data_IF_348248907928
#
_entry.id   IF_348248907928
#
_cell.length_a   1.000
_cell.length_b   1.000
_cell.length_c   1.000
_cell.angle_alpha   90.00
_cell.angle_beta   90.00
_cell.angle_gamma   90.00
#
_symmetry.space_group_name_H-M   'P 1'
#
loop_
_entity.id
_entity.type
_entity.pdbx_description
1 polymer ?
#
# COMPACT_ATOMS: atom_id res chain seq x y z
N UNK A 1 -0.28 21.79 -3.57
CA UNK A 1 -0.36 19.97 -4.27
C UNK A 1 -1.98 19.54 -4.29
N UNK A 2 -2.56 19.40 -5.87
CA UNK A 2 -4.08 19.06 -5.78
C UNK A 2 -4.12 18.23 -4.20
N UNK A 3 -5.18 17.84 -3.89
CA UNK A 3 -6.28 17.41 -2.87
C UNK A 3 -6.56 16.06 -4.04
N UNK A 4 -5.94 15.95 -4.51
CA UNK A 4 -6.64 15.02 -5.57
C UNK A 4 -6.15 13.12 -5.17
N UNK A 5 -6.78 12.41 -4.96
CA UNK A 5 -6.35 10.65 -4.72
C UNK A 5 -5.69 10.14 -5.82
N UNK A 6 -5.45 11.04 -6.43
CA UNK A 6 -4.58 10.49 -7.74
C UNK A 6 -3.59 11.37 -8.22
N UNK A 7 -2.89 10.85 -9.13
CA UNK A 7 -1.75 11.59 -9.65
C UNK A 7 -1.83 12.12 -11.41
N UNK A 8 -1.60 13.55 -11.78
CA UNK A 8 -1.57 13.55 -13.10
C UNK A 8 -0.11 13.62 -13.83
N UNK A 9 0.08 13.41 -14.70
CA UNK A 9 1.34 12.81 -15.06
C UNK A 9 1.57 12.72 -17.05
N UNK A 10 2.43 13.46 -17.54
CA UNK A 10 2.30 13.72 -19.02
C UNK A 10 2.17 12.11 -19.07
N UNK A 11 1.43 11.43 -20.83
CA UNK A 11 2.30 10.25 -20.94
C UNK A 11 3.09 10.09 -21.21
N UNK A 12 4.39 11.30 -21.80
CA UNK A 12 5.33 11.01 -21.75
C UNK A 12 6.62 10.86 -20.67
N UNK A 13 6.16 11.03 -19.36
CA UNK A 13 7.09 10.97 -18.17
C UNK A 13 6.66 9.00 -17.84
N UNK A 14 8.17 8.89 -17.35
CA UNK A 14 8.28 7.61 -15.85
C UNK A 14 7.06 7.92 -14.61
N UNK A 15 6.13 7.11 -14.54
CA UNK A 15 5.75 7.58 -13.73
C UNK A 15 5.50 6.60 -12.32
N UNK A 16 6.83 5.91 -12.30
CA UNK A 16 7.22 5.21 -10.88
C UNK A 16 8.01 5.71 -10.17
N UNK A 17 8.30 7.44 -10.19
CA UNK A 17 9.01 7.63 -9.29
C UNK A 17 8.51 9.18 -8.82
N UNK A 18 7.31 9.17 -8.44
CA UNK A 18 6.33 10.30 -8.25
C UNK A 18 6.13 10.51 -6.90
N UNK A 19 6.61 11.63 -6.08
CA UNK A 19 5.99 11.84 -4.56
C UNK A 19 4.59 10.99 -4.43
N UNK A 20 3.76 10.81 -5.18
CA UNK A 20 2.46 10.43 -4.86
C UNK A 20 2.57 8.58 -5.06
N UNK A 21 3.09 8.18 -5.96
CA UNK A 21 3.72 6.40 -5.89
C UNK A 21 4.39 6.67 -4.36
N UNK A 22 5.21 6.99 -4.12
CA UNK A 22 6.18 7.09 -2.73
C UNK A 22 4.80 6.99 -1.27
N UNK A 23 4.19 8.30 -1.65
CA UNK A 23 3.15 8.16 -0.63
C UNK A 23 1.96 7.16 -0.89
N UNK A 24 1.81 6.61 -1.76
CA UNK A 24 0.89 5.36 -1.73
C UNK A 24 1.12 3.97 -1.51
N UNK A 25 2.88 3.47 -1.88
CA UNK A 25 3.41 2.46 -0.84
C UNK A 25 4.07 2.87 0.59
N UNK A 26 4.00 4.16 0.90
CA UNK A 26 4.44 3.90 2.31
C UNK A 26 3.44 3.66 2.94
N UNK A 27 1.99 4.59 2.42
CA UNK A 27 0.53 4.14 2.98
C UNK A 27 -0.47 2.61 2.51
N UNK A 28 0.57 2.34 1.90
CA UNK A 28 -0.14 0.56 1.00
C UNK A 28 -1.47 1.11 0.14
N UNK A 29 -1.60 2.64 -0.15
CA UNK A 29 -3.61 2.45 -0.37
C UNK A 29 -2.85 2.63 -2.48
N UNK A 30 -4.35 2.62 -2.79
CA UNK A 30 -4.07 2.88 -4.30
C UNK A 30 -3.27 3.49 -5.15
N UNK A 31 -2.61 3.26 -5.89
CA UNK A 31 -1.91 4.18 -6.85
C UNK A 31 -2.89 4.37 -8.32
N UNK A 32 -3.26 5.43 -8.07
CA UNK A 32 -4.00 5.56 -9.35
C UNK A 32 -3.71 7.06 -10.04
N UNK A 33 -3.05 7.12 -11.54
CA UNK A 33 -2.74 8.03 -12.17
C UNK A 33 -3.92 8.22 -13.74
N UNK A 34 -3.81 9.72 -13.99
CA UNK A 34 -4.40 9.95 -14.94
C UNK A 34 -3.41 10.53 -15.85
N UNK A 35 -2.97 9.57 -17.00
CA UNK A 35 -1.76 10.18 -17.74
C UNK A 35 -2.47 10.94 -19.18
N UNK A 36 -2.47 12.31 -19.24
CA UNK A 36 -2.39 13.12 -20.18
C UNK A 36 -1.92 12.66 -21.43
N UNK A 37 -2.54 12.44 -22.51
CA UNK A 37 -2.25 12.96 -24.01
C UNK A 37 -2.50 13.99 -24.69
N UNK A 38 -2.84 14.23 -25.74
CA UNK A 38 -3.03 15.50 -26.55
C UNK A 38 -4.40 15.82 -26.56
N UNK A 39 -5.57 14.95 -27.00
CA UNK A 39 -7.18 15.05 -26.65
C UNK A 39 -7.62 13.96 -26.22
N UNK A 40 -6.99 13.32 -25.44
CA UNK A 40 -7.33 12.37 -24.50
C UNK A 40 -6.82 12.24 -23.23
N UNK A 41 -7.38 11.57 -22.00
CA UNK A 41 -6.63 11.23 -20.84
C UNK A 41 -6.54 9.63 -20.43
N UNK A 42 -5.90 9.19 -20.03
CA UNK A 42 -5.88 7.51 -19.55
C UNK A 42 -6.18 7.54 -18.38
N UNK A 43 -6.69 6.49 -17.42
CA UNK A 43 -6.75 6.09 -16.08
C UNK A 43 -6.03 4.85 -15.70
N UNK A 44 -5.02 4.76 -14.78
CA UNK A 44 -4.41 3.35 -14.94
C UNK A 44 -4.05 3.37 -13.29
N UNK A 45 -4.43 2.20 -12.85
CA UNK A 45 -3.84 1.15 -11.76
C UNK A 45 -3.35 0.25 -11.66
N UNK A 46 -1.87 0.26 -10.86
CA UNK A 46 -1.22 -0.81 -10.87
C UNK A 46 -1.15 -1.33 -9.45
N UNK A 47 -1.04 -2.56 -9.28
CA UNK A 47 -0.72 -3.52 -8.02
C UNK A 47 0.31 -3.05 -7.32
N UNK A 48 1.19 -2.11 -8.13
CA UNK A 48 2.99 -2.03 -7.40
C UNK A 48 2.73 -1.65 -6.38
N UNK A 49 2.17 -0.42 -5.85
CA UNK A 49 2.41 -0.01 -4.53
C UNK A 49 2.01 -1.31 -3.15
N UNK A 50 0.70 -2.07 -3.38
CA UNK A 50 0.30 -2.93 -2.72
C UNK A 50 1.01 -4.37 -2.13
N UNK A 51 1.28 -4.39 -0.87
CA UNK A 51 1.67 -5.37 -0.35
C UNK A 51 1.12 -6.93 -1.24
N UNK A 52 1.99 -8.27 -1.21
CA UNK A 52 1.24 -9.80 -1.49
C UNK A 52 0.20 -9.75 -1.21
N UNK A 53 -0.05 -9.69 -0.01
CA UNK A 53 -1.52 -10.37 0.62
C UNK A 53 -2.48 -9.36 -0.26
N UNK A 54 -2.49 -8.35 -0.53
CA UNK A 54 -3.80 -7.53 -0.70
C UNK A 54 -4.04 -8.19 -2.53
N UNK A 55 -2.97 -8.74 -3.56
CA UNK A 55 -3.13 -9.10 -4.57
C UNK A 55 -3.96 -11.03 -4.33
N UNK A 56 -3.19 -11.19 -3.41
CA UNK A 56 -4.32 -12.75 -3.04
C UNK A 56 -5.93 -12.30 -3.00
N UNK A 57 -6.45 -11.51 -2.49
CA UNK A 57 -7.72 -10.92 -2.26
C UNK A 57 -8.03 -10.67 -3.40
N UNK A 58 -7.43 -9.32 -4.05
CA UNK A 58 -7.71 -8.77 -5.39
C UNK A 58 -8.59 -9.85 -6.43
N UNK A 59 -7.34 -10.89 -6.56
CA UNK A 59 -7.26 -12.39 -7.37
C UNK A 59 -8.59 -12.93 -6.97
N UNK A 60 -9.02 -13.52 -5.63
CA UNK A 60 -10.29 -14.18 -5.01
C UNK A 60 -11.78 -13.63 -5.44
N UNK A 61 -11.32 -11.84 -5.18
CA UNK A 61 -12.47 -10.92 -5.70
C UNK A 61 -12.77 -10.92 -7.21
N UNK A 62 -11.75 -11.22 -8.24
CA UNK A 62 -11.87 -10.27 -9.16
C UNK A 62 -13.13 -10.01 -10.17
N UNK A 63 -13.63 -11.58 -10.01
CA UNK A 63 -15.36 -11.30 -11.17
C UNK A 63 -16.17 -9.85 -10.49
N UNK A 64 -16.05 -9.73 -8.71
CA UNK A 64 -16.63 -8.60 -8.85
C UNK A 64 -15.95 -7.45 -8.99
N UNK A 65 -14.95 -7.63 -8.95
CA UNK A 65 -13.72 -6.39 -9.08
C UNK A 65 -14.22 -5.77 -10.43
N UNK A 66 -14.06 -6.54 -11.59
CA UNK A 66 -14.29 -6.69 -12.87
C UNK A 66 -15.46 -6.03 -13.03
N UNK A 67 -16.17 -6.49 -12.60
CA UNK A 67 -17.55 -5.82 -13.19
C UNK A 67 -18.46 -4.46 -12.05
N UNK A 68 -17.82 -4.66 -10.95
CA UNK A 68 -17.49 -3.23 -10.58
C UNK A 68 -16.99 -1.92 -11.14
N UNK A 69 -15.47 -2.38 -11.66
CA UNK A 69 -14.72 -1.42 -12.14
C UNK A 69 -15.36 -1.43 -13.99
N UNK A 70 -16.13 -2.17 -14.36
CA UNK A 70 -17.18 -2.13 -16.02
C UNK A 70 -17.68 -1.11 -15.63
N UNK A 71 -18.49 -1.53 -14.53
CA UNK A 71 -19.65 -0.13 -14.27
C UNK A 71 -19.22 1.21 -14.19
N UNK A 72 -18.10 1.68 -13.79
CA UNK A 72 -17.52 3.06 -13.87
C UNK A 72 -16.92 3.29 -14.75
N UNK A 73 -15.86 2.66 -15.87
CA UNK A 73 -16.30 2.52 -17.15
C UNK A 73 -17.09 3.16 -18.06
N UNK A 74 -18.43 2.56 -18.21
CA UNK A 74 -19.63 2.35 -18.44
C UNK A 74 -20.23 3.93 -18.54
N UNK A 75 -19.92 4.76 -16.95
CA UNK A 75 -20.60 5.97 -17.12
C UNK A 75 -19.76 7.21 -17.84
N UNK A 76 -18.47 7.11 -17.66
CA UNK A 76 -17.41 8.00 -18.20
C UNK A 76 -16.96 7.28 -19.63
N UNK A 77 -17.21 6.23 -20.17
CA UNK A 77 -16.76 5.95 -21.80
C UNK A 77 -17.04 7.05 -22.84
N UNK A 78 -16.89 7.37 -23.93
CA UNK A 78 -17.05 7.44 -25.18
C UNK A 78 -16.64 6.50 -26.20
N UNK A 79 -17.36 6.57 -27.47
CA UNK A 79 -17.39 6.10 -28.42
C UNK A 79 -15.63 5.22 -28.62
N UNK A 80 -14.70 5.80 -28.71
CA UNK A 80 -13.29 5.44 -28.45
C UNK A 80 -12.68 5.41 -27.04
N UNK A 81 -13.10 5.16 -26.81
CA UNK A 81 -12.77 4.32 -24.87
C UNK A 81 -12.82 2.90 -25.08
N UNK A 82 -11.64 2.48 -24.49
CA UNK A 82 -11.35 1.07 -23.98
C UNK A 82 -11.22 1.27 -22.47
N UNK A 83 -12.10 -0.64 -22.24
CA UNK A 83 -11.65 -0.88 -21.00
C UNK A 83 -10.82 -1.63 -20.88
N UNK A 84 -9.42 -1.76 -20.03
CA UNK A 84 -8.49 -3.81 -19.60
C UNK A 84 -8.62 -3.73 -18.19
N UNK A 85 -8.71 -4.67 -18.39
CA UNK A 85 -8.80 -5.34 -17.02
C UNK A 85 -8.11 -6.46 -16.77
N UNK A 86 -7.15 -6.43 -15.71
CA UNK A 86 -6.39 -7.79 -15.03
C UNK A 86 -6.77 -7.21 -13.81
N UNK A 87 -6.26 -8.85 -12.91
CA UNK A 87 -6.43 -8.93 -11.38
C UNK A 87 -5.15 -7.67 -10.69
N UNK A 88 -4.46 -7.36 -11.23
CA UNK A 88 -3.14 -6.40 -11.01
C UNK A 88 -3.35 -5.18 -11.65
N UNK A 89 -3.88 -4.91 -12.64
CA UNK A 89 -3.73 -3.96 -13.67
C UNK A 89 -5.01 -3.53 -14.04
N UNK A 90 -5.27 -2.02 -14.11
CA UNK A 90 -6.70 -1.60 -14.69
C UNK A 90 -6.28 -0.08 -15.49
N UNK A 91 -6.86 -0.07 -16.65
CA UNK A 91 -7.14 0.61 -17.61
C UNK A 91 -8.10 1.10 -18.08
N UNK A 92 -8.83 2.73 -18.34
CA UNK A 92 -9.75 2.98 -18.80
C UNK A 92 -8.68 4.10 -20.19
N UNK A 93 -8.60 3.54 -21.22
CA UNK A 93 -8.01 4.06 -22.25
C UNK A 93 -8.91 5.08 -23.12
N UNK A 94 -8.68 6.60 -23.42
CA UNK A 94 -9.29 7.76 -24.29
C UNK A 94 -10.54 8.12 -23.43
N UNK A 95 -10.38 8.39 -22.53
CA UNK A 95 -10.92 8.97 -21.44
C UNK A 95 -11.71 10.69 -22.54
N UNK A 96 -12.57 11.99 -21.95
CA UNK A 96 -12.30 13.36 -22.03
C UNK A 96 -11.64 13.43 -20.61
N UNK A 97 -10.46 14.81 -20.17
CA UNK A 97 -10.14 15.35 -19.48
C UNK A 97 -11.12 15.10 -18.18
N UNK A 98 -12.10 15.49 -18.16
CA UNK A 98 -12.91 15.72 -16.70
C UNK A 98 -13.42 14.33 -16.09
N UNK A 99 -14.15 13.51 -17.73
CA UNK A 99 -14.55 12.10 -17.24
C UNK A 99 -12.95 11.09 -16.54
N UNK A 100 -11.90 11.59 -16.85
CA UNK A 100 -10.35 11.03 -16.22
C UNK A 100 -10.54 11.15 -14.98
N UNK A 101 -10.68 12.28 -14.60
CA UNK A 101 -10.46 12.78 -13.21
C UNK A 101 -11.34 12.53 -12.55
N UNK A 102 -12.55 11.88 -13.19
CA UNK A 102 -13.76 11.58 -12.17
C UNK A 102 -13.69 10.44 -12.09
N UNK A 103 -13.39 9.23 -13.25
CA UNK A 103 -13.05 7.96 -13.01
C UNK A 103 -11.84 7.44 -12.37
N UNK A 104 -10.77 8.16 -12.19
CA UNK A 104 -9.51 8.00 -11.41
C UNK A 104 -10.46 8.03 -9.91
N UNK A 105 -11.05 9.37 -9.73
CA UNK A 105 -11.10 9.37 -8.00
C UNK A 105 -12.24 7.78 -7.55
N UNK A 106 -13.16 7.73 -8.67
CA UNK A 106 -14.22 6.62 -8.27
C UNK A 106 -13.19 5.10 -7.99
N UNK A 107 -12.53 4.67 -9.12
CA UNK A 107 -11.19 3.77 -9.48
C UNK A 107 -10.38 3.67 -7.89
N UNK A 108 -9.98 4.82 -7.23
CA UNK A 108 -9.25 5.12 -6.52
C UNK A 108 -10.39 4.43 -5.09
N UNK A 109 -11.56 4.82 -4.84
CA UNK A 109 -12.30 4.71 -3.95
C UNK A 109 -12.93 2.71 -3.98
N UNK A 110 -12.89 2.39 -5.34
CA UNK A 110 -13.55 1.15 -5.16
C UNK A 110 -12.13 0.12 -4.94
N UNK A 111 -11.22 0.38 -5.64
CA UNK A 111 -9.75 -0.57 -4.94
C UNK A 111 -9.67 -0.39 -3.77
N UNK A 112 -9.19 1.43 -3.18
CA UNK A 112 -9.22 0.90 -1.45
C UNK A 112 -10.61 0.28 -0.76
N UNK A 113 -11.30 0.01 -1.32
CA UNK A 113 -12.74 -1.08 -0.58
C UNK A 113 -12.33 -2.48 -0.66
N UNK A 114 -11.17 -2.69 -1.59
CA UNK A 114 -11.34 -3.82 -1.36
C UNK A 114 -9.56 -4.19 -0.52
N UNK A 115 -8.46 -3.39 -0.45
CA UNK A 115 -7.54 -3.27 0.96
C UNK A 115 -8.19 -3.52 1.53
N UNK A 116 -7.80 -4.50 2.29
CA UNK A 116 -7.69 -3.92 4.04
C UNK A 116 -7.86 -2.78 4.45
N UNK A 117 -8.29 -2.66 5.22
CA UNK A 117 -8.40 -1.42 6.13
C UNK A 117 -7.07 -0.60 6.91
N UNK A 118 -5.80 0.22 6.43
CA UNK A 118 -5.01 0.14 7.07
C UNK A 118 -4.80 -0.22 8.47
N UNK A 119 -4.16 -1.24 8.69
CA UNK A 119 -3.66 -1.59 10.51
C UNK A 119 -2.81 -0.19 10.32
N UNK A 120 -3.96 0.76 10.64
CA UNK A 120 -3.21 1.75 11.72
C UNK A 120 -2.51 1.11 13.02
N UNK A 121 -1.07 0.51 12.35
CA UNK A 121 -0.23 0.88 13.90
C UNK A 121 -0.54 1.47 14.50
N UNK A 122 -1.58 1.37 15.64
CA UNK A 122 -1.58 2.84 17.03
C UNK A 122 -0.15 2.81 16.80
N UNK A 123 0.38 4.20 17.02
CA UNK A 123 1.84 4.59 17.47
C UNK A 123 1.83 4.18 18.64
N UNK A 124 2.74 3.30 18.91
CA UNK A 124 3.06 2.71 20.44
C UNK A 124 3.52 3.48 20.70
N UNK A 125 2.65 4.15 21.56
CA UNK A 125 2.71 5.39 22.90
C UNK A 125 3.58 4.51 23.36
N UNK A 126 4.94 5.11 23.69
CA UNK A 126 6.58 4.98 24.75
C UNK A 126 5.59 5.61 25.35
N UNK A 127 5.03 5.17 26.33
CA UNK A 127 4.59 5.42 27.62
C UNK A 127 6.05 6.30 28.19
N UNK A 128 6.43 7.26 28.08
CA UNK A 128 7.23 7.71 29.12
C UNK A 128 6.93 7.96 30.14
N UNK A 129 6.25 6.96 30.82
CA UNK A 129 6.12 7.06 32.91
C UNK A 129 6.74 5.89 33.18
N UNK A 130 7.76 5.01 33.41
CA UNK A 130 8.46 4.52 33.81
C UNK A 130 9.37 5.56 34.89
N UNK A 131 9.06 5.68 35.96
CA UNK A 131 10.45 6.04 37.04
C UNK A 131 11.22 5.33 36.77
N UNK A 132 12.46 5.62 36.80
CA UNK A 132 13.86 5.67 36.62
C UNK A 132 14.15 5.03 38.15
N UNK A 133 14.23 3.43 37.93
CA UNK A 133 14.79 2.58 39.40
C UNK A 133 16.14 2.87 39.43
N UNK A 134 16.54 3.79 40.00
CA UNK A 134 18.24 3.79 40.00
C UNK A 134 18.59 2.74 40.49
N UNK A 135 19.69 1.65 40.58
CA UNK A 135 20.71 0.80 40.41
C UNK A 135 21.51 1.61 41.47
N UNK A 136 20.77 0.94 43.17
CA UNK A 136 21.72 0.88 44.18
C UNK A 136 22.64 0.30 44.71
N UNK A 137 24.29 0.89 44.12
CA UNK A 137 24.82 0.18 44.10
C UNK A 137 25.40 -0.04 45.82
N UNK A 138 26.40 -1.60 46.44
CA UNK A 138 26.66 -1.59 47.73
C UNK A 138 25.81 -2.02 48.77
N UNK A 139 25.97 -3.59 49.41
CA UNK A 139 27.69 -3.72 49.91
C UNK A 139 27.27 -5.53 50.06
N UNK A 140 28.52 -5.92 50.66
CA UNK A 140 28.70 -6.89 51.35
C UNK A 140 28.40 -8.36 50.64
N UNK A 141 29.25 -9.13 50.20
CA UNK A 141 30.14 -10.19 51.39
C UNK A 141 29.49 -10.82 51.58
N UNK A 142 28.87 -12.33 51.69
CA UNK A 142 29.91 -13.77 52.13
C UNK A 142 29.09 -14.74 51.88
N UNK A 143 30.02 -15.79 50.86
CA UNK A 143 30.00 -17.38 51.35
C UNK A 143 28.90 -18.09 51.57
N UNK A 144 28.63 -19.12 50.95
CA UNK A 144 29.18 -20.83 50.90
C UNK A 144 29.24 -21.30 50.13
N UNK A 145 29.90 -21.92 49.59
CA UNK A 145 29.78 -23.86 49.63
C UNK A 145 28.22 -24.26 48.49
N UNK A 146 28.63 -25.23 48.04
CA UNK A 146 29.41 -26.34 47.63
C UNK A 146 29.53 -27.22 46.33
N UNK A 147 30.92 -27.63 46.45
CA UNK A 147 31.69 -28.12 45.81
C UNK A 147 30.76 -29.68 45.10
N UNK A 148 31.51 -30.27 44.00
CA UNK A 148 31.67 -31.72 43.32
C UNK A 148 30.43 -32.21 42.77
N UNK A 149 30.19 -32.88 41.12
CA UNK A 149 31.84 -33.39 41.09
C UNK A 149 31.13 -33.56 39.02
N UNK A 150 31.95 -33.98 38.41
CA UNK A 150 31.77 -34.64 36.95
C UNK A 150 31.92 -34.22 35.99
N UNK A 151 33.58 -35.28 35.64
CA UNK A 151 34.08 -35.52 34.67
C UNK A 151 32.96 -36.08 33.37
N UNK A 152 33.43 -35.84 32.00
CA UNK A 152 34.67 -36.30 31.51
C UNK A 152 34.20 -35.84 29.77
N UNK A 153 35.45 -35.19 29.29
CA UNK A 153 36.00 -35.45 28.04
C UNK A 153 35.57 -36.59 27.07
N UNK A 154 35.56 -36.72 25.76
CA UNK A 154 34.98 -37.48 24.84
C UNK A 154 35.09 -37.13 23.34
N UNK A 155 36.73 -36.97 22.51
CA UNK A 155 37.11 -37.00 20.99
C UNK A 155 36.84 -38.03 20.68
N UNK A 156 36.44 -38.54 19.51
CA UNK A 156 36.29 -39.03 18.43
C UNK A 156 36.65 -38.34 17.02
#
# INVERSE_FOLDING_TARGET
>A
MSDAPFDLVDAKDDFTDTDWYHTCRETQTPYVVVRSGETSADVLWDYVTLPPCCDARLRGDFQALERDVRAIFERFAQPESYLRVKPTLICFDRLTFDHAKSAATELYRLIAGYLPRPYIARPVAIHADSPIAQPAQNAYERSRFWMDEGETAGRA
#
